data_IF_302868475930
#
_entry.id   IF_302868475930
#
_cell.length_a   1.000
_cell.length_b   1.000
_cell.length_c   1.000
_cell.angle_alpha   90.00
_cell.angle_beta   90.00
_cell.angle_gamma   90.00
#
_symmetry.space_group_name_H-M   'P 1'
#
loop_
_entity.id
_entity.type
_entity.pdbx_description
1 polymer ?
#
# COMPACT_ATOMS: atom_id res chain seq x y z
N UNK A 1 -12.65 4.02 7.38
CA UNK A 1 -13.45 4.04 8.02
C UNK A 1 -13.02 5.64 9.43
N UNK A 2 -13.74 6.39 9.37
CA UNK A 2 -13.29 6.99 10.48
C UNK A 2 -14.07 7.10 12.02
N UNK A 3 -13.42 7.10 12.76
CA UNK A 3 -12.86 6.64 14.04
C UNK A 3 -14.40 7.54 14.55
N UNK A 4 -14.91 8.22 14.03
CA UNK A 4 -16.07 9.25 14.88
C UNK A 4 -15.68 9.77 16.62
N UNK A 5 -16.59 8.88 17.58
CA UNK A 5 -16.82 9.28 18.73
C UNK A 5 -16.24 8.03 19.34
N UNK A 6 -16.26 7.02 18.57
CA UNK A 6 -15.76 5.62 19.33
C UNK A 6 -14.35 5.26 19.60
N UNK A 7 -13.82 4.67 20.49
CA UNK A 7 -12.54 3.80 20.64
C UNK A 7 -11.78 3.56 19.12
N UNK A 8 -10.66 3.39 19.25
CA UNK A 8 -10.10 3.01 17.68
C UNK A 8 -10.41 1.36 17.70
N UNK A 9 -10.10 0.79 18.83
CA UNK A 9 -9.82 -0.62 19.05
C UNK A 9 -11.93 -1.17 18.29
N UNK A 10 -12.72 -0.24 18.66
CA UNK A 10 -14.32 -0.66 18.60
C UNK A 10 -14.63 -0.55 16.53
N UNK A 11 -14.20 0.45 16.65
CA UNK A 11 -14.16 1.12 15.11
C UNK A 11 -13.24 -0.08 14.05
N UNK A 12 -11.73 -0.53 14.62
CA UNK A 12 -11.50 -1.69 14.26
C UNK A 12 -12.03 -2.84 14.37
N UNK A 13 -12.62 -3.57 14.76
CA UNK A 13 -13.75 -4.32 14.96
C UNK A 13 -15.00 -4.28 14.05
N UNK A 14 -15.43 -3.37 13.93
CA UNK A 14 -16.41 -3.44 13.03
C UNK A 14 -16.22 -3.28 12.15
N UNK A 15 -15.52 -2.57 11.44
CA UNK A 15 -14.55 -2.95 10.07
C UNK A 15 -14.30 -4.52 10.05
N UNK A 16 -13.50 -5.22 10.67
CA UNK A 16 -13.24 -6.95 10.35
C UNK A 16 -14.35 -7.65 10.77
N UNK A 17 -16.24 -6.86 11.54
CA UNK A 17 -17.25 -7.38 11.27
C UNK A 17 -18.19 -7.29 10.00
N UNK A 18 -17.67 -6.45 9.50
CA UNK A 18 -18.69 -6.27 8.10
C UNK A 18 -17.43 -6.65 7.00
N UNK A 19 -16.69 -6.87 7.26
CA UNK A 19 -15.65 -7.88 5.83
C UNK A 19 -16.19 -9.24 6.33
N UNK A 20 -16.42 -9.63 7.64
CA UNK A 20 -16.85 -11.11 8.12
C UNK A 20 -18.37 -11.27 7.29
N UNK A 21 -19.08 -10.45 7.51
CA UNK A 21 -21.13 -10.18 7.03
C UNK A 21 -20.70 -10.51 5.86
N UNK A 22 -19.78 -9.87 5.21
CA UNK A 22 -19.82 -9.31 3.33
C UNK A 22 -19.33 -10.65 2.89
N UNK A 23 -18.34 -11.05 3.89
CA UNK A 23 -17.57 -12.90 3.15
C UNK A 23 -18.68 -13.93 3.29
N UNK A 24 -19.22 -13.89 4.47
CA UNK A 24 -20.03 -14.83 4.50
C UNK A 24 -21.50 -15.23 3.54
N UNK A 25 -21.34 -13.60 2.65
CA UNK A 25 -22.89 -14.09 2.02
C UNK A 25 -22.07 -14.13 0.29
N UNK A 26 -20.70 -14.09 0.17
CA UNK A 26 -20.26 -13.80 -1.16
C UNK A 26 -19.52 -15.19 -0.97
N UNK A 27 -19.22 -15.45 -2.33
CA UNK A 27 -18.05 -16.59 -3.14
C UNK A 27 -17.24 -16.37 -3.65
N UNK A 28 -15.73 -17.02 -3.61
CA UNK A 28 -14.92 -16.86 -4.66
C UNK A 28 -14.60 -15.23 -4.93
N UNK A 29 -14.40 -14.30 -3.93
CA UNK A 29 -14.31 -12.80 -3.35
C UNK A 29 -12.81 -13.29 -2.32
N UNK A 30 -12.57 -12.02 -2.43
CA UNK A 30 -11.11 -11.48 -1.52
C UNK A 30 -11.61 -10.04 -1.31
N UNK A 31 -11.61 -9.78 -0.03
CA UNK A 31 -12.21 -8.61 0.87
C UNK A 31 -10.30 -8.09 0.99
N UNK A 32 -9.76 -6.83 -0.15
CA UNK A 32 -8.71 -6.04 0.06
C UNK A 32 -9.22 -4.81 0.81
N UNK A 33 -8.22 -4.61 1.72
CA UNK A 33 -8.41 -3.78 2.42
C UNK A 33 -7.06 -2.64 2.37
N UNK A 34 -7.29 -1.18 1.61
CA UNK A 34 -6.44 -0.57 1.47
C UNK A 34 -5.71 0.34 2.27
N UNK A 35 -4.62 0.95 2.62
CA UNK A 35 -3.79 1.48 3.74
C UNK A 35 -4.35 3.14 3.28
N UNK A 36 -5.10 3.65 4.38
CA UNK A 36 -4.79 5.35 3.98
C UNK A 36 -4.15 5.98 4.37
N UNK A 37 -4.14 7.68 3.98
CA UNK A 37 -3.20 8.66 4.25
C UNK A 37 -3.53 9.28 5.82
N UNK A 38 -4.75 8.64 6.68
CA UNK A 38 -5.13 9.20 8.22
C UNK A 38 -5.36 10.51 8.08
N UNK A 39 -6.34 10.77 6.84
CA UNK A 39 -6.66 12.22 7.20
C UNK A 39 -8.34 12.42 7.95
N UNK A 40 -7.97 13.53 9.05
CA UNK A 40 -9.20 13.30 9.67
C UNK A 40 -8.91 12.35 11.16
N UNK A 41 -9.90 11.41 10.89
CA UNK A 41 -10.13 10.03 11.72
C UNK A 41 -9.98 9.06 11.17
N UNK A 42 -9.63 8.90 9.68
CA UNK A 42 -9.46 7.76 9.22
C UNK A 42 -8.56 6.27 9.57
N UNK A 43 -9.30 5.17 9.78
CA UNK A 43 -8.14 4.52 10.11
C UNK A 43 -7.41 3.65 9.41
N UNK A 44 -6.87 2.66 9.28
CA UNK A 44 -5.80 2.30 8.14
C UNK A 44 -4.51 2.99 7.61
N UNK A 45 -4.41 3.66 8.52
CA UNK A 45 -2.86 4.69 8.32
C UNK A 45 -1.77 4.03 8.85
N UNK A 46 -2.23 3.28 9.91
CA UNK A 46 -0.85 2.64 10.37
C UNK A 46 -0.91 1.03 9.75
N UNK A 47 -0.06 0.55 10.27
CA UNK A 47 0.03 -1.03 9.41
C UNK A 47 -0.14 -2.11 10.78
N UNK A 48 0.02 -1.33 11.72
CA UNK A 48 -0.73 -2.11 13.01
C UNK A 48 -2.56 -2.30 13.05
N UNK A 49 -2.70 -1.01 12.96
CA UNK A 49 -4.47 -1.03 12.24
C UNK A 49 -5.38 -2.05 11.50
N UNK A 50 -4.30 -2.35 9.97
CA UNK A 50 -4.45 -3.20 9.01
C UNK A 50 -4.08 -4.66 9.67
N UNK A 51 -3.11 -4.93 10.41
CA UNK A 51 -2.86 -6.31 11.15
C UNK A 51 -4.01 -6.32 12.36
N UNK A 52 -4.85 -5.54 12.52
CA UNK A 52 -5.41 -5.96 13.93
C UNK A 52 -6.99 -6.14 12.49
N UNK A 53 -6.89 -5.48 11.66
CA UNK A 53 -8.52 -5.99 10.86
C UNK A 53 -8.51 -7.24 10.18
N UNK A 54 -7.28 -7.49 9.83
CA UNK A 54 -6.84 -8.79 9.37
C UNK A 54 -7.10 -9.82 10.56
N UNK A 55 -6.44 -9.43 11.54
CA UNK A 55 -6.98 -10.56 12.95
C UNK A 55 -8.32 -10.77 13.05
N UNK A 56 -9.09 -9.62 12.81
CA UNK A 56 -10.37 -9.75 13.37
C UNK A 56 -11.10 -10.89 12.13
N UNK A 57 -10.48 -11.10 11.05
CA UNK A 57 -11.23 -11.75 10.05
C UNK A 57 -11.46 -13.07 10.20
N UNK A 58 -12.55 -13.97 10.34
CA UNK A 58 -12.35 -15.48 10.62
C UNK A 58 -11.92 -16.50 9.22
N UNK A 59 -12.03 -15.54 8.50
CA UNK A 59 -11.49 -16.60 7.26
C UNK A 59 -10.47 -15.95 6.32
N UNK A 60 -9.15 -15.95 6.91
CA UNK A 60 -7.92 -15.21 6.82
C UNK A 60 -7.66 -15.04 5.45
N UNK A 61 -7.85 -16.18 4.66
CA UNK A 61 -7.61 -16.49 2.95
C UNK A 61 -8.48 -15.66 2.30
N UNK A 62 -9.30 -15.13 2.63
CA UNK A 62 -10.44 -14.42 2.02
C UNK A 62 -10.30 -12.81 2.31
N UNK A 63 -9.05 -12.50 2.44
CA UNK A 63 -8.89 -11.12 2.93
C UNK A 63 -6.80 -10.80 2.09
N UNK A 64 -7.28 -9.28 2.24
CA UNK A 64 -5.75 -8.82 1.83
C UNK A 64 -5.59 -7.66 1.60
N UNK A 65 -4.57 -7.10 1.55
CA UNK A 65 -3.98 -5.57 1.64
C UNK A 65 -3.72 -5.14 0.27
N UNK A 66 -4.24 -3.91 -0.31
CA UNK A 66 -3.60 -2.87 -1.33
C UNK A 66 -2.97 -1.65 -0.50
N UNK A 67 -1.70 -1.63 -1.09
CA UNK A 67 -0.95 -1.08 -0.70
C UNK A 67 -0.74 0.68 -1.57
N UNK A 68 -0.86 1.82 -1.06
CA UNK A 68 -1.06 2.86 -1.90
C UNK A 68 0.53 3.70 -1.47
N UNK A 69 0.88 3.87 -2.50
CA UNK A 69 2.04 4.77 -2.27
C UNK A 69 2.11 6.18 -1.75
N UNK A 70 1.03 7.02 -2.48
CA UNK A 70 0.75 8.14 -1.71
C UNK A 70 -0.06 7.97 -0.58
N UNK A 71 -0.69 7.42 0.21
CA UNK A 71 -1.27 7.06 1.37
C UNK A 71 -0.16 6.79 2.05
N UNK A 72 0.52 6.32 1.98
CA UNK A 72 1.68 5.10 2.91
C UNK A 72 2.86 6.35 2.99
N UNK A 73 2.78 7.34 1.99
CA UNK A 73 3.55 8.63 2.21
C UNK A 73 3.16 9.40 3.12
N UNK A 74 1.73 10.25 2.72
CA UNK A 74 1.23 11.17 3.79
C UNK A 74 0.97 10.33 5.39
N UNK A 75 0.64 8.68 5.25
CA UNK A 75 1.02 8.79 6.57
C UNK A 75 2.04 8.83 7.29
N UNK A 76 3.07 9.11 6.97
CA UNK A 76 4.68 9.12 7.24
C UNK A 76 5.59 7.77 7.07
N UNK A 77 5.32 7.03 6.38
CA UNK A 77 6.49 6.19 5.63
C UNK A 77 7.16 6.66 4.66
N UNK A 78 8.05 6.58 4.77
CA UNK A 78 8.90 7.53 3.97
C UNK A 78 9.51 6.32 2.88
N UNK A 79 9.13 6.74 1.65
CA UNK A 79 9.44 5.75 0.21
C UNK A 79 10.32 6.81 -0.66
N UNK A 80 11.01 8.29 -0.67
CA UNK A 80 11.74 8.92 -1.65
C UNK A 80 13.02 8.14 -1.78
N UNK A 81 13.57 7.53 -1.21
CA UNK A 81 14.65 6.82 -1.67
C UNK A 81 14.85 5.11 -1.25
N UNK A 82 15.58 4.57 -1.84
CA UNK A 82 15.51 3.36 -2.07
C UNK A 82 16.04 2.67 -0.52
N UNK A 83 16.97 4.08 0.22
CA UNK A 83 17.49 3.64 1.76
C UNK A 83 15.93 3.94 3.07
N UNK A 84 15.02 4.52 2.46
CA UNK A 84 13.98 5.02 2.65
C UNK A 84 12.44 3.90 2.63
N UNK A 85 12.64 3.11 1.59
CA UNK A 85 11.93 1.83 1.00
C UNK A 85 12.02 0.97 1.58
N UNK A 86 13.62 0.41 1.85
CA UNK A 86 13.49 -0.88 2.51
C UNK A 86 13.33 -1.20 3.69
N UNK A 87 13.39 0.09 4.71
CA UNK A 87 12.83 -0.73 6.27
C UNK A 87 11.27 -0.14 5.77
N UNK A 88 10.44 0.42 5.11
CA UNK A 88 8.76 0.52 5.48
C UNK A 88 8.07 -0.33 4.64
N UNK A 89 9.04 -0.92 3.94
CA UNK A 89 8.29 -2.45 3.39
C UNK A 89 8.64 -3.52 3.69
N UNK A 90 9.70 -3.47 4.68
CA UNK A 90 10.35 -4.50 6.22
C UNK A 90 9.40 -4.77 7.26
N UNK A 91 8.85 -3.31 7.59
CA UNK A 91 7.86 -3.33 8.73
C UNK A 91 6.47 -3.35 8.41
N UNK A 92 6.02 -3.33 6.97
CA UNK A 92 5.04 -3.74 6.52
C UNK A 92 5.35 -4.65 6.42
N UNK A 93 5.81 -5.70 5.89
CA UNK A 93 6.30 -7.47 5.65
C UNK A 93 5.80 -8.25 7.58
N UNK A 94 6.59 -7.44 8.20
CA UNK A 94 6.83 -7.63 9.50
C UNK A 94 5.36 -7.52 10.45
N UNK A 95 4.43 -6.72 10.07
CA UNK A 95 3.20 -6.46 10.96
C UNK A 95 2.30 -6.57 9.89
N UNK A 96 2.54 -6.81 8.96
CA UNK A 96 0.68 -7.36 7.85
C UNK A 96 1.45 -8.70 7.43
N UNK A 97 2.37 -8.86 7.03
CA UNK A 97 2.85 -9.78 6.14
C UNK A 97 2.58 -9.68 4.74
N UNK A 98 3.67 -9.84 4.06
CA UNK A 98 3.67 -9.98 2.37
C UNK A 98 2.93 -11.23 1.79
N UNK A 99 2.40 -12.05 2.27
CA UNK A 99 1.16 -13.35 2.13
C UNK A 99 -0.14 -12.36 1.99
N UNK A 100 -0.27 -11.50 2.39
CA UNK A 100 -1.46 -10.26 2.67
C UNK A 100 -1.60 -9.62 1.21
N UNK A 101 -0.31 -9.55 1.25
CA UNK A 101 -0.46 -7.95 -0.07
C UNK A 101 -1.00 -8.66 -1.83
N UNK A 102 -2.05 -7.72 -1.93
CA UNK A 102 -2.62 -8.38 -3.00
C UNK A 102 -2.60 -7.44 -4.59
N UNK A 103 -2.15 -6.37 -4.14
CA UNK A 103 -1.79 -5.31 -5.22
C UNK A 103 -1.41 -4.40 -4.42
N UNK A 104 -0.94 -3.21 -5.20
CA UNK A 104 -0.22 -1.77 -4.86
C UNK A 104 -1.10 -0.40 -6.14
N UNK A 105 -1.46 0.44 -5.40
CA UNK A 105 -1.74 1.76 -6.32
C UNK A 105 -0.45 1.89 -6.27
N UNK A 106 -0.53 2.64 -7.13
CA UNK A 106 1.12 3.23 -7.67
C UNK A 106 0.93 4.79 -8.09
N UNK A 107 1.22 5.87 -7.19
CA UNK A 107 0.86 6.87 -6.69
C UNK A 107 1.91 8.16 -6.55
N UNK A 108 2.19 9.15 -6.78
CA UNK A 108 2.89 10.02 -6.33
C UNK A 108 2.19 10.87 -5.70
N UNK A 109 2.59 11.74 -4.81
CA UNK A 109 2.21 12.52 -3.81
C UNK A 109 2.21 13.91 -3.44
N UNK A 110 1.32 14.83 -3.53
CA UNK A 110 1.24 16.42 -3.47
C UNK A 110 1.67 16.88 -2.66
N UNK A 111 1.35 16.39 -1.24
CA UNK A 111 1.43 16.71 -0.12
C UNK A 111 3.31 15.97 0.64
N UNK A 112 3.53 16.70 1.43
CA UNK A 112 4.41 16.27 2.51
C UNK A 112 4.42 15.10 2.94
N UNK A 113 5.40 14.46 3.70
CA UNK A 113 5.42 13.28 4.43
C UNK A 113 4.99 13.25 5.65
N UNK A 114 4.02 12.67 6.00
CA UNK A 114 3.31 12.48 7.40
C UNK A 114 2.27 13.60 7.35
N UNK A 115 1.99 14.25 6.34
CA UNK A 115 0.88 15.49 5.92
C UNK A 115 -0.73 15.08 6.39
N UNK A 116 -1.30 13.12 6.59
CA UNK A 116 -2.20 13.13 6.44
C UNK A 116 -2.87 13.84 5.30
N UNK A 117 -2.71 13.87 4.48
CA UNK A 117 -3.68 14.55 3.16
C UNK A 117 -3.28 13.72 1.94
N UNK A 118 -4.73 13.17 1.70
CA UNK A 118 -4.64 12.54 0.31
C UNK A 118 -4.68 13.16 -0.64
N UNK A 119 -3.64 13.52 -1.40
CA UNK A 119 -4.01 14.04 -2.53
C UNK A 119 -2.66 13.79 -4.06
N UNK A 120 -3.40 12.90 -4.69
CA UNK A 120 -2.51 11.96 -5.41
C UNK A 120 -2.06 12.77 -6.62
N UNK A 121 -0.98 12.57 -7.18
CA UNK A 121 -0.36 13.20 -8.06
C UNK A 121 0.15 12.80 -9.61
N UNK A 122 0.27 12.62 -10.83
CA UNK A 122 1.13 12.05 -12.25
C UNK A 122 2.66 11.69 -11.07
N UNK A 123 2.51 10.27 -11.85
CA UNK A 123 4.22 9.79 -11.34
C UNK A 123 5.62 10.34 -11.63
N UNK A 124 6.37 10.76 -10.86
CA UNK A 124 7.75 11.60 -10.77
C UNK A 124 7.07 13.12 -10.83
N UNK A 125 5.75 13.54 -10.44
CA UNK A 125 5.44 15.08 -10.57
C UNK A 125 5.25 15.62 -9.41
N UNK A 126 5.28 14.56 -7.78
CA UNK A 126 4.67 15.10 -6.77
C UNK A 126 6.06 14.80 -5.73
N UNK A 127 5.91 14.70 -4.39
CA UNK A 127 7.07 14.64 -3.28
C UNK A 127 7.39 13.33 -3.28
N UNK A 128 7.18 12.00 -3.65
CA UNK A 128 7.63 10.86 -3.67
C UNK A 128 8.70 10.98 -4.95
N UNK A 129 8.57 11.36 -6.05
CA UNK A 129 9.24 11.29 -7.22
C UNK A 129 9.71 9.41 -7.92
N UNK A 130 10.65 9.10 -8.86
CA UNK A 130 10.24 8.23 -9.35
C UNK A 130 11.18 6.77 -8.40
N UNK A 131 11.62 7.01 -7.34
CA UNK A 131 12.46 6.14 -6.66
C UNK A 131 11.82 5.18 -6.14
N UNK A 132 10.97 5.17 -5.49
CA UNK A 132 9.41 4.20 -5.10
C UNK A 132 9.17 3.59 -5.77
N UNK A 133 9.03 3.66 -7.15
CA UNK A 133 7.88 3.26 -8.39
C UNK A 133 10.06 2.05 -9.04
N UNK A 134 10.97 2.65 -9.11
CA UNK A 134 12.20 1.95 -9.71
C UNK A 134 12.02 1.09 -8.49
N UNK A 135 12.15 1.29 -7.12
CA UNK A 135 12.26 0.17 -6.28
C UNK A 135 11.41 -1.12 -6.61
N UNK A 136 9.89 -0.55 -6.22
CA UNK A 136 8.90 -1.94 -6.49
C UNK A 136 8.95 -2.81 -7.78
N UNK A 137 9.42 -2.07 -8.69
CA UNK A 137 9.34 -2.37 -10.55
C UNK A 137 10.10 -3.24 -10.31
N UNK A 138 11.26 -3.80 -9.14
CA UNK A 138 12.38 -4.64 -9.09
C UNK A 138 13.13 -5.12 -8.11
N UNK A 139 11.96 -5.38 -6.98
CA UNK A 139 11.71 -6.26 -6.13
C UNK A 139 11.10 -7.36 -6.09
N UNK A 140 11.37 -8.52 -5.98
CA UNK A 140 10.71 -9.94 -6.26
C UNK A 140 9.66 -9.88 -5.71
N UNK A 141 9.52 -9.27 -4.73
CA UNK A 141 8.15 -9.67 -3.50
C UNK A 141 6.82 -9.62 -4.24
N UNK A 142 7.31 -8.27 -4.90
CA UNK A 142 5.86 -7.65 -6.07
C UNK A 142 5.81 -8.61 -7.52
N UNK A 143 6.50 -9.24 -7.60
CA UNK A 143 6.44 -9.74 -9.16
C UNK A 143 5.25 -10.46 -9.07
N UNK A 144 4.25 -10.32 -10.41
CA UNK A 144 2.96 -11.18 -10.64
C UNK A 144 1.96 -10.59 -9.74
N UNK A 145 2.09 -9.37 -8.95
CA UNK A 145 1.03 -8.44 -8.66
C UNK A 145 0.21 -7.62 -9.49
N UNK A 146 -0.96 -7.59 -9.30
CA UNK A 146 -1.79 -6.29 -9.55
C UNK A 146 -0.98 -4.73 -9.05
N UNK A 147 -0.51 -3.99 -10.45
CA UNK A 147 0.10 -2.54 -10.31
C UNK A 147 -1.04 -1.96 -10.80
N UNK A 148 -1.66 -0.76 -9.90
CA UNK A 148 -2.75 0.38 -10.63
C UNK A 148 -2.35 1.71 -10.24
N UNK A 149 -2.71 2.23 -11.83
CA UNK A 149 -2.11 4.06 -11.33
C UNK A 149 -4.08 4.27 -10.79
N UNK A 150 -4.13 5.46 -9.87
CA UNK A 150 -5.36 6.31 -9.48
C UNK A 150 -4.57 7.53 -9.68
N UNK A 151 -3.49 7.79 -10.75
CA UNK A 151 -3.15 8.93 -10.96
C UNK A 151 -3.97 10.03 -11.67
N UNK A 152 -4.20 11.09 -11.22
CA UNK A 152 -5.03 12.37 -11.25
C UNK A 152 -5.55 12.60 -13.17
N UNK A 153 -4.13 12.66 -13.83
CA UNK A 153 -4.56 12.99 -15.48
C UNK A 153 -4.42 11.56 -16.10
N UNK A 154 -5.70 10.76 -16.75
CA UNK A 154 -6.03 9.78 -17.11
C UNK A 154 -5.50 10.37 -19.05
N UNK A 155 -4.96 11.28 -19.33
CA UNK A 155 -4.37 11.16 -20.50
C UNK A 155 -2.38 10.98 -20.10
N UNK A 156 -2.20 10.48 -19.24
CA UNK A 156 -0.74 10.40 -19.05
C UNK A 156 -0.44 8.87 -18.54
N UNK A 157 -1.86 8.21 -18.26
CA UNK A 157 -1.43 6.73 -17.97
C UNK A 157 -0.71 5.92 -18.84
N UNK A 158 -0.91 5.85 -20.02
CA UNK A 158 -0.16 5.21 -20.78
C UNK A 158 0.87 5.48 -20.79
N UNK A 159 1.46 6.89 -20.82
CA UNK A 159 3.04 6.83 -20.44
C UNK A 159 3.35 6.71 -19.27
N UNK A 160 2.58 7.00 -18.56
CA UNK A 160 3.48 6.41 -17.01
C UNK A 160 3.51 4.64 -16.61
N UNK A 161 2.76 3.93 -17.01
CA UNK A 161 2.86 3.11 -17.25
C UNK A 161 3.67 2.40 -18.24
N UNK A 162 4.33 3.22 -19.35
CA UNK A 162 5.44 2.92 -20.21
C UNK A 162 6.72 3.12 -19.51
N UNK A 163 7.09 3.98 -18.87
CA UNK A 163 8.11 4.62 -17.75
C UNK A 163 8.13 3.35 -16.80
N UNK A 164 7.16 3.20 -16.12
CA UNK A 164 7.19 1.96 -15.09
C UNK A 164 8.36 0.61 -15.68
N UNK A 165 7.45 0.25 -16.64
CA UNK A 165 7.99 -0.69 -17.61
C UNK A 165 9.59 -0.42 -17.90
N UNK A 166 9.94 0.49 -18.01
CA UNK A 166 11.21 1.11 -18.40
C UNK A 166 12.35 1.49 -17.23
N UNK A 167 11.63 1.22 -15.50
CA UNK A 167 12.42 1.12 -14.97
C UNK A 167 13.04 -0.10 -14.59
N UNK A 168 12.20 -1.49 -15.25
CA UNK A 168 12.59 -2.60 -14.67
C UNK A 168 14.32 -2.85 -15.73
N UNK A 169 15.29 -3.69 -14.68
CA UNK A 169 16.65 -3.68 -15.02
C UNK A 169 16.48 -5.03 -15.75
N UNK A 170 17.00 -5.07 -17.20
CA UNK A 170 17.33 -5.89 -17.81
C UNK A 170 18.74 -6.61 -17.59
N UNK A 171 18.91 -7.05 -16.83
CA UNK A 171 20.16 -7.59 -15.75
C UNK A 171 20.23 -8.98 -15.00
N UNK A 172 21.37 -9.85 -14.95
CA UNK A 172 20.53 -11.08 -14.22
C UNK A 172 20.62 -10.61 -12.72
N UNK A 173 20.04 -10.90 -11.48
CA UNK A 173 20.24 -10.75 -10.07
C UNK A 173 20.79 -10.38 -9.39
N UNK A 174 21.39 -9.41 -8.55
CA UNK A 174 22.79 -9.16 -8.36
C UNK A 174 22.53 -10.20 -7.01
N UNK A 175 23.28 -10.61 -7.05
CA UNK A 175 23.41 -11.52 -5.39
C UNK A 175 23.47 -10.83 -4.56
N UNK A 176 22.62 -10.53 -3.75
CA UNK A 176 22.37 -10.21 -2.53
C UNK A 176 23.37 -11.23 -1.56
N UNK A 177 24.36 -9.75 -1.47
CA UNK A 177 25.50 -9.98 0.15
C UNK A 177 24.99 -10.57 1.17
N UNK A 178 25.36 -11.94 1.45
CA UNK A 178 25.53 -12.57 2.36
C UNK A 178 25.80 -11.33 3.90
N UNK A 179 25.15 -11.22 4.58
CA UNK A 179 25.53 -10.28 6.03
C UNK A 179 26.73 -11.36 6.51
N UNK A 180 28.09 -11.17 6.68
CA UNK A 180 28.96 -11.61 7.50
C UNK A 180 28.91 -11.81 9.00
#
# INVERSE_FOLDING_TARGET
SHLGRIPESDCLSRISASINWALDRSRGITAVIENTAGQGSNLGHRFEQLATIIAGVQDRSRVGVCFDTCHAFAAGYDLRSRAACEPTFAESDRVVGTSYLRGMHLNDCKTGLGSRIDRHASLGHGQLGWEPFRYIMNDPRFDDMPLLLETVDRSLWATEIRQLYALIRTGPPQPQGRPG
#
